data_IF_511823059904
#
_entry.id   IF_511823059904
#
_cell.length_a   1.000
_cell.length_b   1.000
_cell.length_c   1.000
_cell.angle_alpha   90.00
_cell.angle_beta   90.00
_cell.angle_gamma   90.00
#
_symmetry.space_group_name_H-M   'P 1'
#
loop_
_entity.id
_entity.type
_entity.pdbx_description
1 polymer ?
#
# COMPACT_ATOMS: atom_id res chain seq x y z
N UNK A 1 11.82 -22.67 18.51
CA UNK A 1 12.58 -22.52 17.64
C UNK A 1 14.44 -22.48 17.77
N UNK A 2 14.94 -23.49 17.05
CA UNK A 2 15.87 -23.74 16.92
C UNK A 2 16.92 -22.44 16.23
N UNK A 3 17.44 -21.91 16.61
CA UNK A 3 18.80 -20.96 15.70
C UNK A 3 20.04 -21.50 15.47
N UNK A 4 20.60 -22.09 14.62
CA UNK A 4 22.09 -22.42 14.08
C UNK A 4 23.25 -21.55 13.51
N UNK A 5 24.05 -20.99 14.07
CA UNK A 5 25.10 -19.61 13.28
C UNK A 5 25.73 -20.61 12.76
N UNK A 6 26.11 -19.62 11.58
CA UNK A 6 27.00 -20.12 10.74
C UNK A 6 27.88 -18.67 10.59
N UNK A 7 28.85 -18.65 10.92
CA UNK A 7 29.59 -17.45 10.52
C UNK A 7 30.77 -17.60 9.39
N UNK A 8 30.58 -17.45 8.29
CA UNK A 8 31.59 -17.67 7.37
C UNK A 8 31.93 -16.29 6.59
N UNK A 9 33.00 -15.93 6.98
CA UNK A 9 33.40 -14.73 5.76
C UNK A 9 33.86 -14.64 4.38
N UNK A 10 33.57 -15.75 4.01
CA UNK A 10 33.43 -16.43 2.55
C UNK A 10 32.16 -16.50 2.38
N UNK A 11 31.62 -15.64 1.25
CA UNK A 11 30.34 -16.20 0.93
C UNK A 11 30.05 -17.46 0.27
N UNK A 12 31.26 -18.00 -0.59
CA UNK A 12 31.52 -19.21 -1.29
C UNK A 12 31.06 -19.98 -0.21
N UNK A 13 31.43 -20.41 1.01
CA UNK A 13 31.13 -21.59 1.87
C UNK A 13 29.72 -21.36 2.35
N UNK A 14 28.99 -19.94 2.55
CA UNK A 14 27.32 -19.56 2.44
C UNK A 14 27.01 -20.53 1.77
N UNK A 15 27.44 -19.87 0.35
CA UNK A 15 26.52 -20.76 -0.69
C UNK A 15 26.72 -22.10 -0.98
N UNK A 16 27.48 -22.74 -0.47
CA UNK A 16 28.05 -24.44 -0.92
C UNK A 16 26.90 -24.98 0.71
N UNK A 17 26.97 -24.53 1.65
CA UNK A 17 25.97 -24.55 2.78
C UNK A 17 24.74 -24.20 2.73
N UNK A 18 24.19 -23.41 1.60
CA UNK A 18 22.68 -23.16 1.24
C UNK A 18 22.61 -24.41 0.48
N UNK A 19 23.65 -24.53 -0.72
CA UNK A 19 22.99 -25.73 -1.95
C UNK A 19 22.83 -27.22 -1.03
N UNK A 20 24.36 -27.39 -0.12
CA UNK A 20 23.90 -28.67 0.98
C UNK A 20 22.25 -29.04 1.43
N UNK A 21 21.85 -27.43 2.00
CA UNK A 21 20.65 -27.73 2.67
C UNK A 21 19.87 -27.23 1.83
N UNK A 22 19.69 -27.09 0.77
CA UNK A 22 18.07 -27.23 0.10
C UNK A 22 18.18 -28.50 -0.77
N UNK A 23 19.34 -29.30 -0.82
CA UNK A 23 18.63 -30.31 -1.78
C UNK A 23 18.60 -31.45 -0.08
N UNK A 24 19.22 -31.12 1.04
CA UNK A 24 19.15 -32.04 2.02
C UNK A 24 17.71 -32.05 2.78
N UNK A 25 16.98 -30.52 2.96
CA UNK A 25 15.80 -29.94 3.81
C UNK A 25 14.33 -29.56 2.68
N UNK A 26 14.42 -30.29 1.94
CA UNK A 26 13.15 -29.73 0.53
C UNK A 26 11.85 -30.00 0.80
N UNK A 27 10.90 -29.35 0.41
CA UNK A 27 10.82 -28.15 -0.32
C UNK A 27 10.93 -26.47 0.53
N UNK A 28 12.05 -26.16 -0.11
CA UNK A 28 12.64 -25.02 1.16
C UNK A 28 12.32 -23.49 0.73
N UNK A 29 12.40 -22.45 1.30
CA UNK A 29 12.56 -21.16 1.02
C UNK A 29 13.47 -20.33 1.40
N UNK A 30 14.30 -19.47 0.25
CA UNK A 30 15.51 -18.41 0.45
C UNK A 30 15.17 -17.40 0.60
N UNK A 31 14.91 -16.54 1.11
CA UNK A 31 14.39 -15.17 1.38
C UNK A 31 15.60 -14.55 1.45
N UNK A 32 15.48 -13.29 0.58
CA UNK A 32 16.57 -12.31 0.21
C UNK A 32 15.97 -10.98 0.26
N UNK A 33 16.80 -9.93 0.09
CA UNK A 33 15.82 -8.39 0.42
C UNK A 33 16.13 -8.13 -1.26
N UNK A 34 16.34 -8.81 -1.58
CA UNK A 34 16.11 -7.55 -3.57
C UNK A 34 15.69 -8.66 -4.58
N UNK A 35 14.90 -8.09 -5.38
CA UNK A 35 14.76 -8.70 -6.49
C UNK A 35 15.84 -8.83 -7.46
N UNK A 36 16.80 -8.80 -7.42
CA UNK A 36 18.34 -8.62 -7.86
C UNK A 36 19.34 -9.54 -7.66
N UNK A 37 18.74 -9.60 -6.08
CA UNK A 37 19.80 -10.79 -5.09
C UNK A 37 18.99 -11.84 -5.45
N UNK A 38 17.42 -11.92 -5.59
CA UNK A 38 17.18 -13.21 -5.78
C UNK A 38 17.48 -14.00 -6.90
N UNK A 39 17.27 -13.06 -8.29
CA UNK A 39 17.85 -13.35 -9.80
C UNK A 39 19.48 -14.22 -9.29
N UNK A 40 20.28 -13.28 -8.79
CA UNK A 40 22.04 -13.74 -8.91
C UNK A 40 22.12 -14.77 -7.68
N UNK A 41 21.58 -14.81 -6.87
CA UNK A 41 21.02 -16.26 -5.91
C UNK A 41 21.10 -17.19 -6.63
N UNK A 42 20.00 -16.87 -7.55
CA UNK A 42 19.60 -18.55 -8.52
C UNK A 42 20.31 -18.96 -9.13
N UNK A 43 20.77 -18.24 -10.05
CA UNK A 43 21.72 -18.14 -11.02
C UNK A 43 23.27 -18.80 -10.14
N UNK A 44 24.04 -18.35 -9.49
CA UNK A 44 24.83 -18.90 -8.81
C UNK A 44 24.82 -20.13 -8.09
N UNK A 45 23.50 -20.35 -7.53
CA UNK A 45 23.37 -21.99 -6.98
C UNK A 45 23.22 -22.95 -8.15
N UNK A 46 22.69 -22.66 -9.17
CA UNK A 46 22.77 -23.70 -10.53
C UNK A 46 23.93 -23.70 -11.06
N UNK A 47 24.80 -22.68 -10.75
CA UNK A 47 25.82 -22.41 -11.52
C UNK A 47 27.71 -23.28 -10.68
N UNK A 48 26.94 -23.77 -9.64
CA UNK A 48 28.02 -24.00 -8.72
C UNK A 48 27.59 -25.65 -8.44
N UNK A 49 26.09 -25.81 -8.51
CA UNK A 49 25.58 -27.40 -8.58
C UNK A 49 24.11 -27.56 -9.32
N UNK A 50 24.74 -27.53 -10.69
CA UNK A 50 23.43 -28.02 -11.95
C UNK A 50 23.00 -28.94 -11.98
N UNK A 51 22.56 -29.50 -10.74
CA UNK A 51 21.41 -30.53 -10.55
C UNK A 51 20.40 -29.96 -9.52
N UNK A 52 20.82 -28.57 -8.71
CA UNK A 52 19.90 -27.94 -8.17
C UNK A 52 18.46 -27.55 -8.92
N UNK A 53 17.58 -27.64 -8.61
CA UNK A 53 16.27 -27.38 -8.82
C UNK A 53 16.16 -26.05 -8.01
N UNK A 54 15.78 -24.66 -8.16
CA UNK A 54 15.57 -23.44 -7.84
C UNK A 54 15.05 -22.77 -8.72
N UNK A 55 13.84 -21.92 -8.11
CA UNK A 55 13.03 -21.23 -8.92
C UNK A 55 13.03 -19.66 -8.43
N UNK A 56 12.90 -18.72 -8.95
CA UNK A 56 12.56 -17.45 -7.95
C UNK A 56 11.23 -16.77 -8.31
N UNK A 57 10.80 -16.14 -7.15
CA UNK A 57 9.32 -15.37 -6.92
C UNK A 57 9.76 -14.13 -6.19
N UNK A 58 9.27 -13.06 -7.02
CA UNK A 58 9.13 -11.76 -7.06
C UNK A 58 8.26 -11.12 -7.62
N UNK A 59 7.87 -9.98 -6.78
CA UNK A 59 6.33 -9.04 -7.39
C UNK A 59 6.41 -8.63 -8.59
N UNK A 60 7.78 -8.35 -9.23
CA UNK A 60 7.61 -7.95 -10.97
C UNK A 60 7.88 -9.23 -12.48
N UNK A 61 7.42 -10.34 -11.62
CA UNK A 61 7.24 -11.76 -12.27
C UNK A 61 5.79 -11.42 -12.57
N UNK A 62 5.49 -12.01 -13.85
CA UNK A 62 4.15 -12.03 -14.37
C UNK A 62 3.40 -13.12 -12.87
N UNK A 63 1.89 -12.74 -12.70
CA UNK A 63 1.37 -13.78 -12.29
C UNK A 63 1.00 -15.05 -12.24
N UNK A 64 1.39 -15.60 -13.46
CA UNK A 64 1.06 -17.20 -13.89
C UNK A 64 2.62 -17.14 -13.90
N UNK A 65 3.79 -16.94 -14.02
CA UNK A 65 5.12 -17.62 -13.31
C UNK A 65 4.85 -17.83 -12.23
N UNK A 66 4.45 -16.80 -10.81
CA UNK A 66 4.90 -16.81 -9.91
C UNK A 66 3.75 -18.13 -9.23
N UNK A 67 2.93 -18.09 -9.89
CA UNK A 67 1.69 -19.21 -9.78
C UNK A 67 2.86 -20.77 -9.90
N UNK A 68 2.78 -20.92 -11.16
CA UNK A 68 3.68 -21.86 -11.83
C UNK A 68 4.56 -22.65 -10.68
N UNK A 69 5.81 -21.37 -10.18
CA UNK A 69 6.93 -21.45 -9.37
C UNK A 69 6.06 -22.57 -7.92
N UNK A 70 4.85 -21.68 -7.58
CA UNK A 70 4.15 -21.89 -5.83
C UNK A 70 3.73 -23.17 -6.14
N UNK A 71 2.84 -23.73 -7.66
CA UNK A 71 2.40 -25.11 -7.95
C UNK A 71 3.65 -26.23 -7.94
N UNK A 72 4.68 -25.78 -8.66
CA UNK A 72 5.87 -26.93 -8.64
C UNK A 72 6.64 -26.93 -7.23
N UNK A 73 6.48 -26.09 -6.22
CA UNK A 73 7.34 -25.72 -4.92
C UNK A 73 5.98 -27.03 -4.09
N UNK A 74 5.02 -26.80 -4.26
CA UNK A 74 4.46 -27.50 -3.96
C UNK A 74 4.48 -29.00 -3.71
N UNK A 75 3.87 -29.38 -5.15
CA UNK A 75 3.86 -30.64 -5.61
C UNK A 75 5.67 -31.74 -5.79
N UNK A 76 6.72 -30.55 -5.29
CA UNK A 76 7.93 -31.28 -4.58
C UNK A 76 8.50 -31.38 -5.60
N UNK A 77 8.77 -30.61 -6.87
CA UNK A 77 9.24 -30.54 -8.17
C UNK A 77 10.56 -30.15 -8.03
N UNK A 78 10.63 -29.23 -6.36
CA UNK A 78 12.09 -27.93 -7.06
C UNK A 78 12.56 -28.10 -5.30
N UNK A 79 13.64 -27.81 -5.56
CA UNK A 79 14.31 -28.27 -3.75
C UNK A 79 14.36 -26.83 -3.21
N UNK A 80 13.65 -25.50 -3.82
CA UNK A 80 13.28 -24.57 -3.15
C UNK A 80 12.99 -23.71 -4.54
N UNK A 81 13.03 -22.28 -3.39
CA UNK A 81 12.68 -20.80 -3.57
C UNK A 81 12.99 -19.70 -3.62
N UNK A 82 13.61 -18.90 -4.50
CA UNK A 82 14.59 -18.07 -4.00
C UNK A 82 13.45 -16.53 -4.18
N UNK A 83 13.04 -16.19 -2.75
CA UNK A 83 12.29 -15.14 -2.60
C UNK A 83 12.74 -13.71 -2.21
N UNK A 84 11.33 -12.46 -2.38
CA UNK A 84 11.77 -11.51 -1.61
C UNK A 84 10.45 -11.36 -1.01
N UNK A 85 10.14 -10.63 -0.15
CA UNK A 85 8.60 -10.07 0.47
C UNK A 85 6.99 -10.49 0.36
N UNK A 86 7.63 -11.37 -1.32
CA UNK A 86 6.24 -11.81 -2.13
C UNK A 86 5.83 -12.99 -1.52
N UNK A 87 6.59 -13.83 -0.60
CA UNK A 87 6.15 -15.05 0.09
C UNK A 87 6.17 -15.06 1.42
N UNK A 88 6.08 -13.64 1.93
CA UNK A 88 6.32 -13.57 3.57
C UNK A 88 4.55 -13.66 4.48
N UNK A 89 3.34 -13.76 3.23
CA UNK A 89 2.73 -13.51 3.46
C UNK A 89 0.95 -14.08 2.84
N UNK A 90 0.53 -14.92 3.75
CA UNK A 90 -0.90 -14.96 3.24
C UNK A 90 -0.74 -15.74 1.66
N UNK A 91 0.46 -16.56 1.59
CA UNK A 91 -0.04 -17.67 0.35
C UNK A 91 -0.04 -18.68 1.05
N UNK A 92 -0.68 -19.97 0.63
CA UNK A 92 -0.54 -21.50 1.04
C UNK A 92 0.50 -21.99 0.11
N UNK A 93 2.16 -22.29 0.08
CA UNK A 93 2.42 -23.17 -0.31
C UNK A 93 2.65 -24.18 -0.57
N UNK A 94 2.10 -24.93 0.66
CA UNK A 94 2.24 -26.26 1.24
C UNK A 94 3.52 -26.41 2.13
N UNK A 95 3.34 -28.05 2.73
CA UNK A 95 4.78 -27.98 3.64
C UNK A 95 6.17 -27.27 3.31
N UNK A 96 6.62 -26.39 4.01
CA UNK A 96 8.26 -26.06 4.03
C UNK A 96 8.92 -26.95 4.73
N UNK A 97 10.05 -27.26 4.82
CA UNK A 97 10.74 -27.95 5.70
C UNK A 97 11.78 -27.26 6.17
N UNK A 98 12.06 -26.10 5.46
CA UNK A 98 13.36 -25.29 6.02
C UNK A 98 12.85 -24.05 5.74
N UNK A 99 13.43 -22.58 6.08
CA UNK A 99 13.52 -21.45 5.67
C UNK A 99 15.04 -20.66 5.95
N UNK A 100 15.75 -20.78 4.80
CA UNK A 100 16.90 -19.86 4.44
C UNK A 100 16.65 -17.90 4.53
N UNK A 101 17.33 -17.44 5.52
CA UNK A 101 17.10 -16.01 5.53
C UNK A 101 18.85 -15.89 4.70
N UNK A 102 19.15 -14.98 3.78
CA UNK A 102 20.50 -14.83 2.90
C UNK A 102 20.60 -13.02 3.60
N UNK A 103 21.38 -12.82 4.82
CA UNK A 103 21.78 -11.54 5.06
C UNK A 103 20.86 -11.34 6.03
N UNK A 104 21.13 -10.07 6.89
CA UNK A 104 19.89 -9.50 7.70
C UNK A 104 18.63 -9.54 7.40
N UNK A 105 17.52 -9.76 7.90
CA UNK A 105 16.15 -9.61 7.78
C UNK A 105 15.82 -7.97 7.91
N UNK A 106 16.60 -7.55 8.67
CA UNK A 106 16.54 -5.62 9.10
C UNK A 106 15.52 -5.50 9.77
N UNK A 107 14.78 -6.73 10.27
CA UNK A 107 13.59 -6.37 11.73
C UNK A 107 13.14 -8.21 11.70
N UNK A 108 12.86 -8.12 13.20
CA UNK A 108 12.79 -9.07 13.95
C UNK A 108 11.12 -9.52 13.70
N UNK A 109 10.14 -8.88 13.37
CA UNK A 109 8.90 -9.23 13.13
C UNK A 109 8.95 -9.75 11.49
N UNK A 110 9.92 -9.58 10.46
CA UNK A 110 10.05 -9.81 9.47
C UNK A 110 10.90 -11.34 9.65
N UNK A 111 11.41 -11.47 10.45
CA UNK A 111 12.36 -13.18 10.07
C UNK A 111 11.28 -13.87 10.77
N UNK A 112 10.37 -13.40 11.94
CA UNK A 112 9.29 -13.91 12.25
C UNK A 112 8.44 -14.99 11.34
N UNK A 113 7.93 -13.76 10.64
CA UNK A 113 6.97 -13.59 9.57
C UNK A 113 7.46 -14.72 8.35
N UNK A 114 8.80 -14.60 8.23
CA UNK A 114 9.68 -16.08 7.11
C UNK A 114 10.01 -16.97 7.65
N UNK A 115 10.32 -17.01 9.19
CA UNK A 115 10.23 -18.41 9.53
C UNK A 115 9.02 -18.99 10.32
N UNK A 116 7.92 -18.01 10.15
CA UNK A 116 6.96 -18.84 10.35
C UNK A 116 5.85 -19.31 8.71
N UNK A 117 6.84 -19.80 7.85
CA UNK A 117 6.20 -20.62 6.64
C UNK A 117 7.42 -21.90 6.67
N UNK A 118 8.34 -21.81 7.98
CA UNK A 118 8.35 -23.73 7.70
C UNK A 118 6.91 -24.27 8.88
N UNK A 119 6.84 -25.04 8.22
CA UNK A 119 6.33 -26.78 8.85
C UNK A 119 4.69 -25.90 9.63
N UNK A 120 3.90 -25.82 8.91
CA UNK A 120 2.89 -24.98 9.73
C UNK A 120 1.79 -26.69 10.00
N UNK A 121 1.98 -27.24 10.51
CA UNK A 121 1.84 -28.53 11.38
C UNK A 121 1.41 -28.49 12.44
N UNK A 122 0.27 -28.65 13.57
CA UNK A 122 -0.08 -28.57 14.92
C UNK A 122 1.22 -29.31 15.58
N UNK A 123 2.02 -28.05 16.48
CA UNK A 123 3.22 -29.12 17.03
C UNK A 123 4.59 -29.17 16.70
N UNK A 124 4.53 -28.95 15.16
CA UNK A 124 6.03 -28.98 14.14
C UNK A 124 6.76 -27.52 14.71
N UNK A 125 8.02 -28.10 15.05
CA UNK A 125 8.89 -27.10 14.98
C UNK A 125 9.64 -26.27 13.57
N UNK A 126 9.17 -25.29 13.08
CA UNK A 126 10.36 -24.77 12.12
C UNK A 126 10.99 -24.47 12.00
N UNK A 127 11.83 -24.83 11.33
CA UNK A 127 13.22 -24.76 11.14
C UNK A 127 13.49 -23.43 10.32
N UNK A 128 14.43 -22.75 10.98
CA UNK A 128 15.07 -21.54 10.08
C UNK A 128 16.92 -21.45 10.04
N UNK A 129 17.12 -20.97 9.35
CA UNK A 129 18.47 -21.00 9.31
C UNK A 129 19.35 -19.32 8.56
N UNK A 130 19.65 -18.41 8.96
CA UNK A 130 20.46 -17.19 8.88
C UNK A 130 21.73 -17.61 8.10
N UNK A 131 22.11 -16.70 6.87
CA UNK A 131 23.58 -16.93 6.05
C UNK A 131 23.57 -15.36 6.01
N UNK A 132 24.72 -15.21 7.09
CA UNK A 132 25.72 -13.77 6.89
C UNK A 132 27.00 -13.67 6.28
N UNK A 133 27.72 -13.41 5.51
CA UNK A 133 29.17 -13.13 5.52
C UNK A 133 29.25 -11.69 5.80
N UNK A 134 28.40 -10.28 5.66
CA UNK A 134 29.28 -9.51 6.08
C UNK A 134 29.66 -9.09 7.59
N UNK A 135 30.21 -8.43 7.93
CA UNK A 135 30.68 -8.01 9.65
C UNK A 135 29.67 -7.65 10.01
N UNK A 136 29.11 -6.41 9.34
CA UNK A 136 27.88 -5.47 10.22
C UNK A 136 26.48 -6.53 10.04
N UNK A 137 26.27 -7.15 8.97
CA UNK A 137 25.05 -8.08 8.37
C UNK A 137 25.03 -9.05 10.03
N UNK A 138 26.24 -9.42 10.08
CA UNK A 138 26.46 -10.93 11.33
C UNK A 138 26.00 -10.14 12.80
N UNK A 139 26.26 -8.97 12.80
CA UNK A 139 26.15 -8.43 14.34
C UNK A 139 24.55 -8.17 14.70
N UNK A 140 23.73 -7.53 12.90
CA UNK A 140 23.11 -7.06 13.01
C UNK A 140 21.48 -8.31 12.97
N UNK A 141 22.26 -9.40 12.23
CA UNK A 141 21.61 -11.26 12.35
C UNK A 141 21.73 -11.43 14.13
N UNK A 142 22.72 -11.08 14.26
CA UNK A 142 22.81 -11.72 16.22
C UNK A 142 21.83 -10.98 17.12
N UNK A 143 21.55 -9.95 16.63
CA UNK A 143 20.79 -9.04 17.94
C UNK A 143 18.82 -9.54 17.31
N UNK A 144 19.00 -9.21 15.86
CA UNK A 144 17.73 -9.73 15.79
C UNK A 144 17.25 -10.83 15.95
N UNK A 145 18.21 -12.12 15.99
CA UNK A 145 17.87 -13.47 16.30
C UNK A 145 17.51 -13.36 17.57
N UNK A 146 18.14 -12.94 18.47
CA UNK A 146 18.45 -13.04 19.89
C UNK A 146 16.65 -12.24 20.50
N UNK A 147 16.63 -11.54 19.49
CA UNK A 147 14.95 -10.71 19.61
C UNK A 147 14.26 -11.80 19.72
N UNK A 148 13.98 -12.23 18.49
CA UNK A 148 13.27 -13.04 18.14
C UNK A 148 12.75 -14.37 18.78
N UNK A 149 13.79 -15.17 19.16
CA UNK A 149 13.70 -16.09 20.44
C UNK A 149 13.50 -15.75 21.20
N UNK A 150 13.55 -14.20 22.10
CA UNK A 150 12.61 -13.91 23.43
C UNK A 150 10.87 -13.33 22.76
N UNK A 151 10.88 -13.32 21.61
CA UNK A 151 10.06 -12.13 21.21
C UNK A 151 9.57 -11.03 21.39
N UNK A 152 11.12 -10.51 21.54
CA UNK A 152 10.88 -8.86 21.38
C UNK A 152 10.98 -8.31 20.50
N UNK A 153 9.95 -8.03 20.13
CA UNK A 153 9.16 -7.16 19.13
C UNK A 153 9.64 -5.66 18.59
N UNK A 154 9.95 -4.94 17.76
CA UNK A 154 10.03 -3.65 17.86
C UNK A 154 9.05 -3.18 17.97
N UNK A 155 8.98 -1.93 18.56
CA UNK A 155 8.02 -1.29 18.84
C UNK A 155 7.06 -0.57 17.46
N UNK A 156 5.78 -0.22 17.46
CA UNK A 156 5.09 0.27 16.39
C UNK A 156 4.99 1.57 16.39
N UNK A 157 5.67 2.30 15.97
CA UNK A 157 5.27 3.83 15.83
C UNK A 157 4.07 3.85 14.76
N UNK A 158 2.78 4.07 15.83
CA UNK A 158 1.97 4.66 14.87
C UNK A 158 1.38 6.00 13.98
N UNK A 159 1.54 6.40 12.83
CA UNK A 159 1.63 7.26 12.07
C UNK A 159 -0.12 7.85 12.77
N UNK A 160 0.06 8.41 13.65
CA UNK A 160 -1.38 9.91 13.91
C UNK A 160 -1.69 10.69 12.92
N UNK A 161 -2.87 10.90 12.47
CA UNK A 161 -3.12 11.54 11.28
C UNK A 161 -2.49 11.92 9.87
N UNK A 162 -2.48 10.31 9.31
CA UNK A 162 -1.79 10.98 8.54
C UNK A 162 -2.69 11.15 7.22
N UNK A 163 -2.18 12.32 6.73
CA UNK A 163 -2.67 13.19 5.48
C UNK A 163 -3.48 12.47 4.25
N UNK A 164 -2.08 11.50 3.92
CA UNK A 164 -2.41 11.04 2.15
C UNK A 164 -3.76 9.96 2.75
N UNK A 165 -3.86 9.49 3.98
CA UNK A 165 -4.79 8.60 4.27
C UNK A 165 -6.06 9.43 3.85
N UNK A 166 -6.11 10.78 5.18
CA UNK A 166 -7.18 11.58 4.64
C UNK A 166 -7.55 11.87 3.30
N UNK A 167 -6.66 11.86 2.25
CA UNK A 167 -6.64 12.49 1.21
C UNK A 167 -7.23 11.61 0.39
N UNK A 168 -7.10 10.35 0.56
CA UNK A 168 -7.52 9.81 -0.36
C UNK A 168 -9.03 9.03 0.16
N UNK A 169 -9.23 8.91 1.47
CA UNK A 169 -10.87 9.11 2.10
C UNK A 169 -11.81 9.98 1.48
N UNK A 170 -11.33 11.31 1.05
CA UNK A 170 -11.85 12.33 0.43
C UNK A 170 -12.26 12.04 -0.59
N UNK A 171 -11.12 11.63 -1.54
CA UNK A 171 -11.16 11.17 -2.77
C UNK A 171 -12.44 9.69 -2.91
N UNK A 172 -12.51 9.30 -2.14
CA UNK A 172 -12.99 7.65 -1.93
C UNK A 172 -14.76 8.34 -1.73
N UNK A 173 -15.10 8.96 -0.96
CA UNK A 173 -16.41 9.35 -0.45
C UNK A 173 -17.14 10.26 -1.58
N UNK A 174 -16.00 11.50 -1.96
CA UNK A 174 -16.49 12.17 -2.84
C UNK A 174 -17.03 11.11 -4.30
N UNK A 175 -16.07 9.98 -5.04
CA UNK A 175 -16.69 8.95 -5.56
C UNK A 175 -17.96 8.65 -5.44
N UNK A 176 -18.15 8.22 -3.80
CA UNK A 176 -19.42 7.17 -3.32
C UNK A 176 -20.45 8.18 -3.59
N UNK A 177 -20.25 9.25 -2.77
CA UNK A 177 -21.74 10.35 -2.67
C UNK A 177 -22.14 11.34 -3.68
N UNK A 178 -20.92 11.36 -4.40
CA UNK A 178 -20.77 12.65 -5.36
C UNK A 178 -20.92 13.88 -5.14
N UNK A 179 -21.69 14.21 -4.23
CA UNK A 179 -21.63 15.47 -3.45
C UNK A 179 -21.33 15.38 -2.20
N UNK A 180 -20.48 15.87 -1.18
CA UNK A 180 -19.98 15.58 0.10
C UNK A 180 -19.86 17.43 1.05
N UNK A 181 -20.94 17.27 1.75
CA UNK A 181 -20.80 18.63 2.88
C UNK A 181 -19.50 18.45 3.33
N UNK A 182 -18.96 19.80 4.14
CA UNK A 182 -17.44 19.75 4.59
C UNK A 182 -17.67 19.17 5.89
N UNK A 183 -18.54 19.44 6.91
CA UNK A 183 -18.70 19.35 8.04
C UNK A 183 -18.45 17.79 7.97
N UNK A 184 -20.18 17.01 7.21
CA UNK A 184 -19.68 15.58 6.97
C UNK A 184 -18.76 15.07 6.95
N UNK A 185 -17.49 15.60 5.90
CA UNK A 185 -16.74 15.00 5.45
C UNK A 185 -15.57 15.32 6.94
N UNK A 186 -15.39 15.79 7.62
CA UNK A 186 -14.60 16.35 8.65
C UNK A 186 -15.17 15.17 9.81
N UNK A 187 -16.67 15.03 10.35
CA UNK A 187 -17.21 14.18 11.36
C UNK A 187 -16.83 12.74 10.84
N UNK A 188 -16.88 11.97 9.69
CA UNK A 188 -16.51 10.76 9.21
C UNK A 188 -15.09 10.61 9.59
N UNK A 189 -13.84 11.53 9.04
CA UNK A 189 -12.88 11.14 9.45
C UNK A 189 -12.83 11.11 11.39
N UNK A 190 -13.22 12.11 11.88
CA UNK A 190 -12.81 12.39 13.58
C UNK A 190 -13.48 11.00 14.00
N UNK A 191 -14.16 10.23 13.38
CA UNK A 191 -14.76 8.68 13.63
C UNK A 191 -13.73 7.65 14.01
N UNK A 192 -12.52 7.70 13.44
CA UNK A 192 -11.96 6.91 13.37
C UNK A 192 -10.10 7.36 14.60
N UNK A 193 -10.44 5.73 15.10
CA UNK A 193 -8.97 6.05 16.68
C UNK A 193 -7.99 6.96 15.98
N UNK A 194 -7.49 6.80 14.37
CA UNK A 194 -5.76 7.35 14.10
C UNK A 194 -6.69 9.01 14.07
N UNK A 195 -7.40 9.69 13.99
CA UNK A 195 -8.00 10.94 13.54
C UNK A 195 -8.36 11.40 15.02
N UNK A 196 -8.55 11.18 15.89
CA UNK A 196 -9.39 11.53 16.97
C UNK A 196 -8.94 13.05 17.44
N UNK A 197 -7.74 13.55 17.10
CA UNK A 197 -7.31 14.95 17.17
C UNK A 197 -7.39 16.00 16.20
N UNK A 198 -8.26 15.29 14.73
CA UNK A 198 -8.02 16.17 14.30
C UNK A 198 -9.22 17.53 13.94
N UNK A 199 -8.65 17.96 13.13
CA UNK A 199 -9.58 19.39 13.09
C UNK A 199 -9.67 19.73 11.77
N UNK A 200 -11.13 20.55 11.85
CA UNK A 200 -11.71 21.02 10.62
C UNK A 200 -10.39 21.87 9.56
N UNK A 201 -9.75 22.91 10.05
CA UNK A 201 -9.06 23.31 9.32
C UNK A 201 -8.08 22.06 8.22
N UNK A 202 -7.45 21.30 9.21
CA UNK A 202 -6.61 20.18 8.40
C UNK A 202 -7.41 19.67 7.19
N UNK A 203 -8.67 19.29 7.57
CA UNK A 203 -9.55 18.63 6.23
C UNK A 203 -9.96 19.79 5.29
N UNK A 204 -9.68 20.78 5.65
CA UNK A 204 -10.10 21.89 4.20
C UNK A 204 -8.69 22.05 3.70
N UNK A 205 -7.45 22.23 4.17
CA UNK A 205 -6.21 22.13 3.98
C UNK A 205 -6.24 21.25 2.89
N UNK A 206 -6.41 20.05 2.97
CA UNK A 206 -6.00 18.57 1.69
C UNK A 206 -7.09 18.49 0.85
N UNK A 207 -8.55 19.30 1.10
CA UNK A 207 -9.05 19.16 -0.24
C UNK A 207 -8.64 20.31 -0.69
N UNK A 208 -8.61 21.33 -0.42
CA UNK A 208 -7.48 22.82 -0.93
C UNK A 208 -6.71 21.55 -2.29
N UNK A 209 -5.74 21.20 -1.59
CA UNK A 209 -4.47 20.34 -2.03
C UNK A 209 -4.99 19.86 -3.47
N UNK A 210 -6.65 18.72 -3.16
CA UNK A 210 -6.99 18.12 -4.23
C UNK A 210 -7.54 18.65 -5.18
N UNK A 211 -8.01 19.71 -4.78
CA UNK A 211 -8.67 20.46 -5.84
C UNK A 211 -7.49 21.52 -6.53
N UNK A 212 -6.47 21.94 -5.99
CA UNK A 212 -5.70 22.68 -7.11
C UNK A 212 -4.58 21.45 -7.94
N UNK A 213 -5.00 20.46 -7.69
CA UNK A 213 -4.37 19.20 -8.13
C UNK A 213 -5.70 18.16 -9.18
N UNK A 214 -6.90 18.93 -9.51
CA UNK A 214 -8.18 18.85 -9.92
C UNK A 214 -8.64 17.36 -9.78
N UNK A 215 -9.05 16.88 -8.84
CA UNK A 215 -8.88 15.50 -8.16
C UNK A 215 -10.42 15.93 -7.46
N UNK A 216 -11.06 16.75 -6.97
CA UNK A 216 -11.80 16.95 -6.66
C UNK A 216 -12.30 18.94 -6.97
N UNK A 217 -13.86 19.19 -6.96
CA UNK A 217 -14.10 20.22 -7.10
C UNK A 217 -14.62 20.80 -5.55
N UNK A 218 -13.69 21.73 -5.10
CA UNK A 218 -13.72 22.56 -3.41
C UNK A 218 -15.01 23.40 -3.40
N UNK A 219 -16.28 23.79 -2.82
CA UNK A 219 -16.38 25.08 -2.37
C UNK A 219 -16.61 25.30 -1.22
N UNK A 220 -16.24 26.28 -0.79
CA UNK A 220 -15.61 26.40 0.68
C UNK A 220 -16.92 27.27 1.08
N UNK A 221 -16.95 28.13 0.46
CA UNK A 221 -17.85 29.49 0.80
C UNK A 221 -19.11 29.28 -0.47
N UNK A 222 -20.27 28.69 -0.37
CA UNK A 222 -21.35 29.12 -1.81
C UNK A 222 -21.78 30.18 -1.34
N UNK A 223 -21.59 31.50 -0.87
CA UNK A 223 -21.98 32.53 -1.17
C UNK A 223 -21.09 33.69 -2.12
N UNK A 224 -19.88 33.18 -2.22
CA UNK A 224 -18.68 33.31 -2.89
C UNK A 224 -18.32 32.80 -3.83
N UNK A 225 -18.33 31.76 -4.32
CA UNK A 225 -18.37 30.61 -5.09
C UNK A 225 -19.25 30.86 -6.84
N UNK A 226 -18.22 30.42 -7.80
CA UNK A 226 -18.93 30.58 -8.98
C UNK A 226 -19.83 29.68 -9.09
N UNK A 227 -21.33 29.97 -9.49
CA UNK A 227 -22.41 29.01 -9.02
C UNK A 227 -22.27 28.32 -10.66
N UNK A 228 -21.63 28.94 -11.48
CA UNK A 228 -21.77 28.13 -12.88
C UNK A 228 -20.86 26.77 -12.81
N UNK A 229 -19.73 26.77 -11.91
CA UNK A 229 -19.43 25.36 -11.50
C UNK A 229 -19.88 24.37 -10.54
N UNK A 230 -20.93 24.53 -9.88
CA UNK A 230 -21.32 23.90 -8.96
C UNK A 230 -21.99 22.84 -10.08
N UNK A 231 -21.95 21.09 -9.72
CA UNK A 231 -22.41 19.80 -9.74
C UNK A 231 -23.78 19.75 -10.62
N UNK A 232 -23.44 19.89 -12.04
CA UNK A 232 -24.66 19.64 -13.08
C UNK A 232 -26.60 19.31 -11.67
N UNK A 233 -26.74 18.44 -11.53
CA UNK A 233 -27.43 17.41 -10.64
C UNK A 233 -28.04 18.60 -9.45
N UNK A 234 -27.06 19.68 -8.91
CA UNK A 234 -27.03 20.54 -7.56
C UNK A 234 -27.71 21.25 -8.53
N UNK A 235 -27.02 21.71 -9.33
CA UNK A 235 -28.04 22.97 -10.38
C UNK A 235 -29.44 22.89 -10.55
N UNK A 236 -29.64 21.49 -11.06
CA UNK A 236 -31.19 21.18 -11.84
C UNK A 236 -32.40 21.42 -10.74
N UNK A 237 -31.30 20.79 -9.31
CA UNK A 237 -32.51 20.73 -8.05
C UNK A 237 -32.45 22.22 -7.47
N UNK A 238 -31.87 23.02 -7.68
CA UNK A 238 -31.90 24.32 -6.98
C UNK A 238 -32.55 25.08 -7.96
N UNK A 239 -32.45 25.06 -9.20
CA UNK A 239 -33.28 25.86 -10.47
C UNK A 239 -34.92 25.80 -10.32
N UNK A 240 -35.08 24.49 -9.82
CA UNK A 240 -36.55 23.97 -9.84
C UNK A 240 -37.27 24.51 -8.75
N UNK A 241 -36.30 24.84 -7.64
CA UNK A 241 -36.79 24.89 -6.17
C UNK A 241 -36.70 26.86 -6.02
N UNK A 242 -36.20 27.29 -7.44
CA UNK A 242 -36.20 29.07 -7.17
C UNK A 242 -37.05 29.59 -8.00
N UNK A 243 -37.76 30.69 -7.49
CA UNK A 243 -38.59 31.10 -8.64
C UNK A 243 -38.44 32.57 -9.66
N UNK A 244 -37.13 32.18 -9.64
CA UNK A 244 -36.38 33.46 -10.37
C UNK A 244 -35.94 32.74 -11.93
N UNK A 245 -35.95 33.32 -12.89
CA UNK A 245 -35.72 32.97 -14.09
C UNK A 245 -33.98 32.20 -14.39
N UNK A 246 -33.94 31.21 -13.72
CA UNK A 246 -32.74 30.44 -13.87
C UNK A 246 -32.49 28.81 -14.85
N UNK A 247 -31.70 28.88 -15.47
CA UNK A 247 -31.70 27.87 -16.53
C UNK A 247 -31.89 26.66 -15.67
N UNK A 248 -32.65 25.80 -16.28
CA UNK A 248 -32.97 24.25 -15.76
C UNK A 248 -31.87 23.45 -16.12
N UNK A 249 -31.35 23.53 -16.76
CA UNK A 249 -29.75 23.12 -17.24
C UNK A 249 -28.06 23.81 -16.99
N UNK A 250 -27.95 24.10 -16.18
CA UNK A 250 -26.39 24.12 -15.53
C UNK A 250 -25.63 24.58 -17.44
N UNK A 251 -25.45 25.83 -17.67
CA UNK A 251 -24.56 26.48 -18.76
C UNK A 251 -23.55 25.45 -18.73
N UNK A 252 -22.71 25.17 -19.79
CA UNK A 252 -21.21 24.91 -20.34
C UNK A 252 -20.46 25.94 -19.70
N UNK A 253 -18.83 25.12 -19.43
CA UNK A 253 -17.82 25.74 -19.12
C UNK A 253 -17.48 27.02 -19.30
N UNK A 254 -17.21 26.87 -20.57
CA UNK A 254 -17.11 27.50 -21.62
C UNK A 254 -17.53 28.71 -22.55
N UNK A 255 -18.69 28.70 -21.51
CA UNK A 255 -19.74 30.00 -21.68
C UNK A 255 -19.78 31.26 -20.67
N UNK A 256 -19.13 32.68 -21.46
CA UNK A 256 -18.99 34.09 -20.97
C UNK A 256 -20.37 34.04 -20.74
N UNK A 257 -21.15 33.82 -19.71
CA UNK A 257 -22.21 34.15 -18.68
C UNK A 257 -21.72 35.69 -17.99
N UNK A 258 -22.77 36.60 -18.49
CA UNK A 258 -22.91 37.66 -17.70
C UNK A 258 -22.42 37.80 -15.95
N UNK A 259 -21.29 38.23 -15.82
CA UNK A 259 -21.22 38.77 -14.19
C UNK A 259 -22.22 38.43 -13.50
N UNK A 260 -22.98 39.56 -13.64
CA UNK A 260 -24.34 40.21 -13.21
C UNK A 260 -25.03 38.86 -13.08
N UNK A 261 -25.60 38.00 -13.48
CA UNK A 261 -26.27 36.63 -14.01
C UNK A 261 -26.01 35.71 -13.03
N UNK A 262 -24.16 35.39 -13.01
CA UNK A 262 -24.13 35.18 -12.01
C UNK A 262 -24.29 35.11 -10.74
N UNK A 263 -24.10 36.02 -10.50
CA UNK A 263 -24.21 37.09 -9.08
C UNK A 263 -26.14 36.46 -8.66
N UNK A 264 -26.90 37.17 -9.62
CA UNK A 264 -28.06 36.98 -9.31
C UNK A 264 -28.60 35.12 -9.03
N UNK A 265 -28.26 34.27 -10.03
CA UNK A 265 -28.50 32.77 -10.01
C UNK A 265 -27.52 32.44 -8.54
N UNK A 266 -26.41 32.49 -8.17
CA UNK A 266 -26.05 32.34 -6.73
C UNK A 266 -26.93 32.82 -5.99
N UNK A 267 -27.13 34.19 -5.42
CA UNK A 267 -28.13 34.58 -4.45
C UNK A 267 -29.32 33.96 -4.47
N UNK A 268 -30.05 33.59 -5.42
CA UNK A 268 -31.37 33.07 -5.49
C UNK A 268 -31.06 31.23 -5.11
N UNK A 269 -30.24 30.56 -5.51
CA UNK A 269 -29.80 28.83 -5.51
C UNK A 269 -29.11 28.79 -4.21
N UNK A 270 -27.83 29.90 -2.95
CA UNK A 270 -28.11 30.26 -2.12
C UNK A 270 -29.48 30.02 -0.80
N UNK A 271 -30.55 30.63 -1.43
CA UNK A 271 -31.51 30.94 -0.14
C UNK A 271 -32.43 29.44 -0.25
N UNK A 272 -31.89 28.75 -1.44
CA UNK A 272 -32.86 27.21 -1.18
C UNK A 272 -31.72 26.59 -1.12
N UNK A 273 -30.62 26.66 -0.93
CA UNK A 273 -29.14 25.52 -0.40
C UNK A 273 -29.65 24.97 0.59
N UNK A 274 -29.34 23.17 0.50
CA UNK A 274 -29.93 22.29 1.89
C UNK A 274 -29.39 22.85 2.70
N UNK A 275 -29.39 23.06 4.02
CA UNK A 275 -28.49 23.39 5.82
C UNK A 275 -27.31 22.54 5.57
N UNK A 276 -27.45 21.64 5.06
CA UNK A 276 -26.02 20.51 4.97
C UNK A 276 -24.95 21.17 4.51
N UNK A 277 -25.48 21.83 3.04
CA UNK A 277 -24.35 22.58 2.08
C UNK A 277 -24.46 23.93 2.34
N UNK A 278 -24.57 24.83 3.50
CA UNK A 278 -24.38 26.36 3.54
C UNK A 278 -23.14 26.40 3.87
N UNK A 279 -22.66 25.80 4.40
CA UNK A 279 -21.09 25.79 4.99
C UNK A 279 -19.91 25.25 3.73
N UNK A 280 -20.32 24.96 2.82
CA UNK A 280 -19.47 24.55 1.81
C UNK A 280 -19.56 22.79 1.46
N UNK A 281 -19.08 22.10 0.29
CA UNK A 281 -18.91 21.05 0.39
C UNK A 281 -17.88 20.94 -0.83
N UNK A 282 -17.77 19.37 -1.35
CA UNK A 282 -16.84 19.21 -2.33
C UNK A 282 -17.32 17.91 -3.40
N UNK A 283 -17.08 17.86 -4.66
CA UNK A 283 -17.39 16.94 -5.53
C UNK A 283 -16.20 16.35 -6.54
N UNK A 284 -16.10 14.77 -6.43
CA UNK A 284 -15.20 14.43 -7.47
C UNK A 284 -15.31 15.19 -8.89
N UNK A 285 -14.13 15.09 -9.10
CA UNK A 285 -14.19 15.43 -10.60
C UNK A 285 -13.78 14.64 -11.70
N UNK A 286 -13.76 14.61 -12.97
CA UNK A 286 -13.31 13.62 -13.68
C UNK A 286 -12.06 12.61 -13.99
N UNK A 287 -11.33 13.49 -13.18
CA UNK A 287 -9.68 13.29 -13.32
C UNK A 287 -10.12 11.14 -11.61
N UNK A 288 -10.81 12.19 -10.84
CA UNK A 288 -11.02 11.34 -9.66
C UNK A 288 -10.67 9.73 -9.69
N UNK A 289 -12.05 9.74 -10.73
CA UNK A 289 -12.62 7.81 -10.96
C UNK A 289 -11.53 7.39 -11.89
N UNK A 290 -10.26 8.36 -12.59
CA UNK A 290 -9.43 7.51 -13.20
C UNK A 290 -7.98 7.40 -12.21
N UNK A 291 -7.38 8.08 -11.46
CA UNK A 291 -7.19 8.38 -10.25
C UNK A 291 -6.79 7.08 -9.23
N UNK A 292 -8.47 6.62 -9.41
CA UNK A 292 -8.51 5.55 -8.41
C UNK A 292 -8.36 4.11 -9.04
N UNK A 293 -7.97 3.91 -10.05
CA UNK A 293 -7.60 2.77 -10.71
C UNK A 293 -6.23 2.84 -10.21
N UNK A 294 -5.62 3.81 -10.59
CA UNK A 294 -3.68 4.15 -10.31
C UNK A 294 -3.16 4.36 -8.89
N UNK A 295 -3.81 4.17 -7.95
CA UNK A 295 -3.37 4.92 -6.65
C UNK A 295 -3.98 4.29 -5.67
N UNK A 296 -4.98 3.16 -5.98
CA UNK A 296 -5.68 2.06 -5.28
C UNK A 296 -4.92 1.70 -3.69
N UNK A 297 -3.55 1.20 -4.10
CA UNK A 297 -2.51 0.93 -2.99
C UNK A 297 -2.32 1.90 -2.15
N UNK A 298 -2.52 2.26 -0.78
CA UNK A 298 -1.59 3.14 -0.07
C UNK A 298 -0.73 2.30 0.62
N UNK A 299 0.03 1.27 -0.03
CA UNK A 299 1.04 -0.01 0.45
C UNK A 299 1.78 0.80 -0.90
N UNK A 300 3.17 1.28 -0.63
CA UNK A 300 4.09 1.97 -1.55
C UNK A 300 4.32 0.92 -2.57
N UNK A 301 4.41 1.17 -3.54
CA UNK A 301 5.57 0.64 -3.80
C UNK A 301 6.53 0.77 -4.20
N UNK A 302 7.47 -0.08 -3.80
CA UNK A 302 9.17 0.20 -3.07
C UNK A 302 9.77 1.47 -4.06
N UNK A 303 9.96 2.63 -3.19
CA UNK A 303 10.26 3.65 -4.26
C UNK A 303 11.87 3.39 -3.82
N UNK A 304 12.29 2.86 -4.97
CA UNK A 304 13.63 2.93 -5.82
C UNK A 304 14.15 4.38 -5.96
N UNK A 305 14.72 4.60 -4.87
CA UNK A 305 15.70 5.96 -4.62
C UNK A 305 16.95 5.12 -5.47
N UNK A 306 17.05 5.90 -6.79
CA UNK A 306 18.28 6.14 -6.89
C UNK A 306 19.70 7.43 -6.59
N UNK A 307 20.40 6.60 -6.08
CA UNK A 307 21.55 7.53 -5.77
C UNK A 307 21.64 7.70 -6.76
N UNK A 308 22.15 9.36 -6.91
CA UNK A 308 23.33 9.54 -7.92
C UNK A 308 24.45 9.79 -7.43
#
# INVERSE_FOLDING_TARGET
MSVKWSVSPNSIAAFRRLANSLIEDYPSLVFVNSRSAAETVSQRLISMVPEINVGVHHGSLASETRKEMEDKLRNGEMHGIICTSSLELGIDIGSIKKVHQLQSPRAVDRLLQRMGRAEHHLGGTGRGEILAWEVDEISECAVISRKAMASELEGVDWQTEPGVVAANQFIQLGIERGLVPLEKANEIIQNCSLFKDWNYQKSIDILRVLNDRWLIRLVENPDESDVTKWPAKLWEELAKKTDQNIPEERPPWDEEQEESDKIKWRRAMVKVLPKELKNGWFSPSGKASRSRTEHISMIPDEISYRVR
#
